data_IF_819709320233
#
_entry.id   IF_819709320233
#
_cell.length_a   1.000
_cell.length_b   1.000
_cell.length_c   1.000
_cell.angle_alpha   90.00
_cell.angle_beta   90.00
_cell.angle_gamma   90.00
#
_symmetry.space_group_name_H-M   'P 1'
#
loop_
_entity.id
_entity.type
_entity.pdbx_description
1 polymer ?
#
# COMPACT_ATOMS: atom_id res chain seq x y z
N UNK A 1 -40.09 -13.13 3.63
CA UNK A 1 -39.69 -12.24 3.24
C UNK A 1 -38.60 -12.08 3.81
N UNK A 2 -37.65 -11.31 3.30
CA UNK A 2 -36.11 -11.14 3.16
C UNK A 2 -36.33 -9.57 3.74
N UNK A 3 -36.58 -9.31 4.85
CA UNK A 3 -36.09 -7.43 5.22
C UNK A 3 -35.12 -7.06 4.42
N UNK A 4 -34.95 -6.42 3.68
CA UNK A 4 -33.28 -6.10 2.94
C UNK A 4 -33.05 -5.08 4.38
N UNK A 5 -32.77 -5.13 5.21
CA UNK A 5 -32.13 -4.84 6.42
C UNK A 5 -31.20 -3.66 5.30
N UNK A 6 -31.45 -1.87 5.54
CA UNK A 6 -31.12 -0.85 5.34
C UNK A 6 -29.57 -0.64 5.47
N UNK A 7 -28.58 -1.23 4.72
CA UNK A 7 -26.99 -1.09 5.05
C UNK A 7 -26.60 0.31 5.86
N UNK A 8 -26.24 0.47 6.96
CA UNK A 8 -26.31 1.78 7.51
C UNK A 8 -24.67 2.23 6.55
N UNK A 9 -24.30 3.24 6.60
CA UNK A 9 -23.56 3.97 5.51
C UNK A 9 -21.83 3.24 5.68
N UNK A 10 -21.71 2.78 7.33
CA UNK A 10 -20.17 1.87 7.35
C UNK A 10 -20.77 0.78 6.90
N UNK A 11 -21.75 -0.09 6.86
CA UNK A 11 -21.74 -1.23 6.02
C UNK A 11 -21.58 -1.18 4.68
N UNK A 12 -22.22 -0.26 3.79
CA UNK A 12 -22.12 -0.02 2.99
C UNK A 12 -20.47 0.69 2.54
N UNK A 13 -19.83 1.33 3.05
CA UNK A 13 -18.73 1.72 3.12
C UNK A 13 -17.44 0.43 2.75
N UNK A 14 -18.33 -0.66 3.82
CA UNK A 14 -17.72 -2.00 3.70
C UNK A 14 -17.56 -2.90 3.02
N UNK A 15 -19.00 -2.91 2.14
CA UNK A 15 -19.48 -3.65 1.34
C UNK A 15 -18.48 -4.47 -0.30
N UNK A 16 -17.79 -3.39 -0.53
CA UNK A 16 -16.35 -4.10 -1.35
C UNK A 16 -15.62 -4.90 -0.82
N UNK A 17 -15.45 -5.22 0.51
CA UNK A 17 -14.82 -6.32 0.93
C UNK A 17 -15.79 -7.95 0.42
N UNK A 18 -14.87 -8.51 0.08
CA UNK A 18 -15.53 -9.95 -0.29
C UNK A 18 -15.57 -10.84 0.68
N UNK A 19 -16.45 -10.96 1.43
CA UNK A 19 -16.99 -11.70 2.65
C UNK A 19 -16.82 -13.03 2.47
N UNK A 20 -16.88 -13.89 1.43
CA UNK A 20 -16.80 -15.22 0.75
C UNK A 20 -15.06 -15.37 1.14
N UNK A 21 -14.42 -14.88 0.33
CA UNK A 21 -12.90 -14.97 0.20
C UNK A 21 -12.65 -14.40 1.83
N UNK A 22 -12.87 -13.59 2.57
CA UNK A 22 -12.50 -13.74 4.56
C UNK A 22 -12.77 -14.55 4.97
N UNK A 23 -14.52 -15.55 4.42
CA UNK A 23 -14.51 -16.30 5.51
C UNK A 23 -13.83 -17.98 5.47
N UNK A 24 -13.17 -17.92 3.67
CA UNK A 24 -12.20 -18.97 3.44
C UNK A 24 -10.97 -19.06 3.47
N UNK A 25 -10.56 -17.79 3.89
CA UNK A 25 -8.86 -17.50 4.49
C UNK A 25 -9.11 -17.58 6.44
N UNK A 26 -10.06 -17.33 6.83
CA UNK A 26 -10.58 -16.92 8.30
C UNK A 26 -10.17 -18.63 8.68
N UNK A 27 -11.39 -19.52 7.74
CA UNK A 27 -11.20 -21.48 8.26
C UNK A 27 -9.73 -22.03 7.88
N UNK A 28 -9.42 -21.73 6.69
CA UNK A 28 -7.98 -22.10 6.42
C UNK A 28 -6.90 -21.88 7.40
N UNK A 29 -6.70 -20.46 7.84
CA UNK A 29 -5.77 -20.23 8.45
C UNK A 29 -6.37 -20.05 10.21
N UNK A 30 -7.59 -20.70 10.31
CA UNK A 30 -8.22 -20.83 12.17
C UNK A 30 -8.27 -20.11 12.85
N UNK A 31 -8.52 -18.61 12.05
CA UNK A 31 -8.35 -17.75 13.18
C UNK A 31 -9.54 -17.34 14.15
N UNK A 32 -10.68 -18.50 13.30
CA UNK A 32 -11.55 -18.19 14.38
C UNK A 32 -12.00 -19.36 15.40
N UNK A 33 -11.00 -20.02 15.45
CA UNK A 33 -10.65 -21.32 16.07
C UNK A 33 -11.20 -21.35 17.90
N UNK A 34 -11.99 -21.93 18.51
CA UNK A 34 -12.61 -21.39 19.15
C UNK A 34 -13.00 -19.90 20.01
N UNK A 35 -13.24 -19.12 18.76
CA UNK A 35 -13.39 -17.91 19.06
C UNK A 35 -14.83 -17.59 19.37
N UNK A 36 -15.61 -17.20 20.42
CA UNK A 36 -16.55 -17.04 20.93
C UNK A 36 -17.34 -15.51 20.50
N UNK A 37 -16.64 -14.54 20.61
CA UNK A 37 -17.31 -13.27 20.45
C UNK A 37 -16.89 -12.75 19.43
N UNK A 38 -15.43 -12.02 20.13
CA UNK A 38 -14.77 -11.30 18.33
C UNK A 38 -14.25 -12.09 17.43
N UNK A 39 -15.26 -12.01 16.44
CA UNK A 39 -14.49 -13.07 14.91
C UNK A 39 -13.61 -11.93 14.37
N UNK A 40 -13.24 -13.20 13.41
CA UNK A 40 -12.20 -11.96 12.24
C UNK A 40 -12.99 -10.95 11.85
N UNK A 41 -14.04 -11.61 11.35
CA UNK A 41 -14.59 -10.40 10.48
C UNK A 41 -15.27 -9.17 11.67
N UNK A 42 -16.02 -9.46 12.94
CA UNK A 42 -15.91 -7.99 13.89
C UNK A 42 -14.82 -7.35 14.14
N UNK A 43 -13.88 -7.89 14.36
CA UNK A 43 -12.20 -7.36 14.47
C UNK A 43 -11.99 -6.59 13.19
N UNK A 44 -12.25 -7.24 12.20
CA UNK A 44 -11.66 -6.38 10.85
C UNK A 44 -12.82 -4.46 10.62
N UNK A 45 -13.85 -4.64 11.02
CA UNK A 45 -14.81 -4.19 11.00
C UNK A 45 -14.50 -2.65 12.03
N UNK A 46 -14.37 -3.38 13.44
CA UNK A 46 -13.42 -2.47 14.33
C UNK A 46 -12.19 -1.65 14.21
N UNK A 47 -11.33 -2.59 13.40
CA UNK A 47 -10.14 -2.01 12.89
C UNK A 47 -10.19 -0.65 11.75
N UNK A 48 -11.31 -1.08 10.69
CA UNK A 48 -11.52 -0.10 10.01
C UNK A 48 -12.34 0.53 10.80
N UNK A 49 -13.21 1.09 10.98
CA UNK A 49 -13.67 1.84 11.88
C UNK A 49 -13.03 2.67 12.18
N UNK A 50 -12.12 2.08 13.57
CA UNK A 50 -11.09 2.49 14.16
C UNK A 50 -10.13 4.05 13.31
N UNK A 51 -9.59 2.96 12.00
CA UNK A 51 -8.63 4.01 11.06
C UNK A 51 -9.75 5.19 10.04
N UNK A 52 -11.12 4.77 10.20
CA UNK A 52 -12.09 5.88 9.60
C UNK A 52 -12.31 7.24 10.58
N UNK A 53 -12.46 6.75 12.13
CA UNK A 53 -12.63 7.67 12.97
C UNK A 53 -11.70 7.96 13.44
N UNK A 54 -10.14 7.82 13.43
CA UNK A 54 -8.59 8.03 14.24
C UNK A 54 -8.41 8.09 15.04
N UNK A 55 -9.06 6.84 15.63
CA UNK A 55 -9.18 6.28 17.47
C UNK A 55 -7.46 5.90 17.77
N UNK A 56 -7.16 6.86 18.57
CA UNK A 56 -5.50 6.90 18.79
C UNK A 56 -5.05 5.41 19.69
N UNK A 57 -6.67 4.82 20.09
CA UNK A 57 -5.80 3.26 21.42
C UNK A 57 -7.21 2.74 21.05
N UNK A 58 -6.33 1.46 21.86
CA UNK A 58 -7.69 0.31 22.36
C UNK A 58 -8.86 0.59 23.83
N UNK A 59 -8.38 1.78 24.05
CA UNK A 59 -9.20 1.88 25.37
C UNK A 59 -10.25 2.94 24.26
N UNK A 60 -9.74 4.19 24.02
CA UNK A 60 -10.85 4.91 23.13
C UNK A 60 -11.74 3.95 22.03
N UNK A 61 -11.56 2.77 21.51
CA UNK A 61 -11.98 1.88 20.66
C UNK A 61 -13.22 1.13 21.63
N UNK A 62 -13.06 1.14 22.85
CA UNK A 62 -13.84 0.11 23.58
C UNK A 62 -15.18 0.81 24.06
N UNK A 63 -14.47 2.65 24.35
CA UNK A 63 -15.25 3.47 24.19
C UNK A 63 -16.38 3.55 23.10
N UNK A 64 -15.77 3.82 22.10
CA UNK A 64 -16.69 3.71 20.75
C UNK A 64 -17.78 2.98 20.37
N UNK A 65 -17.90 1.44 21.10
CA UNK A 65 -18.80 0.45 21.46
C UNK A 65 -19.86 0.52 22.51
N UNK A 66 -19.92 2.10 23.07
CA UNK A 66 -21.16 2.19 23.34
C UNK A 66 -22.28 2.57 23.19
N UNK A 67 -21.78 2.78 21.87
CA UNK A 67 -22.80 3.00 20.45
C UNK A 67 -23.64 2.15 19.75
N UNK A 68 -25.11 2.00 20.23
CA UNK A 68 -25.96 0.95 19.99
C UNK A 68 -25.43 0.55 17.86
N UNK A 69 -25.64 1.57 17.45
CA UNK A 69 -25.12 1.32 15.31
C UNK A 69 -24.28 0.80 15.10
N UNK A 70 -23.28 1.12 15.83
CA UNK A 70 -21.71 0.10 16.09
C UNK A 70 -21.66 -1.19 16.49
N UNK A 71 -22.15 -0.92 17.51
CA UNK A 71 -22.75 -2.57 17.63
C UNK A 71 -23.33 -3.40 17.20
N UNK A 72 -24.06 -3.14 16.29
CA UNK A 72 -25.28 -3.59 15.33
C UNK A 72 -24.32 -4.07 13.84
N UNK A 73 -23.50 -2.71 13.61
CA UNK A 73 -22.56 -2.93 12.33
C UNK A 73 -21.78 -3.77 12.24
N UNK A 74 -20.78 -4.23 13.13
CA UNK A 74 -19.41 -4.88 13.62
C UNK A 74 -19.94 -6.56 14.51
N UNK A 75 -21.70 -6.54 14.25
CA UNK A 75 -22.13 -7.36 15.71
C UNK A 75 -21.26 -8.05 16.89
N UNK A 76 -21.42 -7.16 17.63
CA UNK A 76 -20.36 -7.64 19.23
C UNK A 76 -21.00 -6.33 19.79
N UNK A 77 -21.46 -6.45 21.05
CA UNK A 77 -21.88 -5.88 22.06
C UNK A 77 -21.49 -5.06 23.14
N UNK A 78 -20.03 -6.29 23.20
CA UNK A 78 -19.37 -5.12 24.11
C UNK A 78 -17.68 -6.08 23.96
N UNK A 79 -16.77 -5.21 24.59
CA UNK A 79 -15.35 -5.89 24.48
C UNK A 79 -14.28 -6.17 25.51
N UNK A 80 -13.73 -5.93 26.26
CA UNK A 80 -12.75 -5.83 26.76
C UNK A 80 -11.20 -5.62 26.65
N UNK A 81 -10.60 -4.62 26.87
CA UNK A 81 -9.27 -4.22 26.48
C UNK A 81 -8.39 -5.24 26.08
N UNK A 82 -8.47 -6.46 27.01
CA UNK A 82 -7.40 -7.33 27.07
C UNK A 82 -8.01 -8.50 25.70
N UNK A 83 -9.59 -8.07 25.60
CA UNK A 83 -9.46 -9.28 24.36
C UNK A 83 -9.28 -8.56 22.96
N UNK A 84 -9.51 -7.45 23.03
CA UNK A 84 -9.10 -6.17 21.50
C UNK A 84 -7.21 -6.64 21.63
N UNK A 85 -6.50 -6.51 22.52
CA UNK A 85 -5.14 -6.63 22.36
C UNK A 85 -4.92 -8.04 22.44
N UNK A 86 -5.72 -9.26 22.84
CA UNK A 86 -4.93 -10.03 22.46
C UNK A 86 -5.32 -10.65 21.46
N UNK A 87 -6.05 -10.42 20.62
CA UNK A 87 -6.58 -10.59 19.14
C UNK A 87 -5.84 -9.82 18.30
N UNK A 88 -5.21 -8.68 18.27
CA UNK A 88 -4.75 -7.72 17.62
C UNK A 88 -3.35 -8.31 17.84
N UNK A 89 -2.21 -8.86 18.79
CA UNK A 89 -1.36 -9.48 18.82
C UNK A 89 -1.49 -11.15 18.06
N UNK A 90 -2.77 -11.55 18.21
CA UNK A 90 -2.50 -12.93 17.28
C UNK A 90 -3.09 -13.23 15.87
N UNK A 91 -3.22 -11.64 15.38
CA UNK A 91 -3.72 -11.52 14.06
C UNK A 91 -2.68 -11.55 13.06
N UNK A 92 -2.88 -12.88 11.94
CA UNK A 92 -1.69 -13.00 10.94
C UNK A 92 -1.70 -12.07 9.88
N UNK A 93 -1.20 -10.95 9.68
CA UNK A 93 -1.36 -10.13 8.92
C UNK A 93 -1.63 -10.35 7.27
N UNK A 94 -1.03 -11.79 6.75
CA UNK A 94 -1.36 -12.13 4.95
C UNK A 94 -2.97 -12.55 5.45
N UNK A 95 -4.03 -12.18 6.21
CA UNK A 95 -5.60 -12.09 5.95
C UNK A 95 -5.56 -11.07 5.03
N UNK A 96 -5.03 -9.86 5.74
CA UNK A 96 -5.31 -7.82 5.05
C UNK A 96 -4.86 -7.87 3.91
N UNK A 97 -3.05 -9.03 3.36
CA UNK A 97 -2.89 -8.50 2.40
C UNK A 97 -3.40 -8.97 1.07
N UNK A 98 -4.24 -10.23 1.87
CA UNK A 98 -5.40 -11.14 1.00
C UNK A 98 -6.21 -10.14 0.31
N UNK A 99 -6.77 -9.67 1.48
CA UNK A 99 -8.15 -9.03 1.10
C UNK A 99 -7.72 -7.79 0.54
N UNK A 100 -6.67 -6.77 0.41
CA UNK A 100 -6.02 -5.50 -0.02
C UNK A 100 -5.67 -6.22 -1.39
N UNK A 101 -5.00 -7.45 -2.11
CA UNK A 101 -4.86 -8.17 -3.54
C UNK A 101 -6.68 -7.75 -4.22
N UNK A 102 -7.63 -8.53 -3.44
CA UNK A 102 -9.15 -9.00 -3.94
C UNK A 102 -9.53 -7.34 -3.98
N UNK A 103 -9.27 -6.67 -3.43
CA UNK A 103 -10.02 -4.91 -3.69
C UNK A 103 -9.06 -4.55 -4.78
N UNK A 104 -7.82 -4.82 -4.83
CA UNK A 104 -7.03 -4.15 -6.21
C UNK A 104 -7.48 -4.80 -7.49
N UNK A 105 -7.90 -6.19 -7.36
CA UNK A 105 -8.19 -7.14 -8.50
C UNK A 105 -9.86 -6.29 -8.95
N UNK A 106 -10.55 -6.38 -8.14
CA UNK A 106 -12.01 -5.68 -8.12
C UNK A 106 -11.74 -4.11 -9.13
N UNK A 107 -11.07 -3.44 -8.33
CA UNK A 107 -10.36 -2.23 -9.03
C UNK A 107 -9.94 -2.18 -10.49
N UNK A 108 -9.28 -3.39 -10.94
CA UNK A 108 -8.68 -3.19 -11.89
C UNK A 108 -9.86 -4.18 -13.22
N UNK A 109 -10.62 -5.01 -12.53
CA UNK A 109 -11.44 -5.07 -13.59
C UNK A 109 -12.64 -3.84 -13.87
N UNK A 110 -13.07 -3.43 -13.09
CA UNK A 110 -13.82 -2.33 -13.24
C UNK A 110 -13.26 -0.97 -13.84
N UNK A 111 -11.80 -0.71 -14.09
CA UNK A 111 -11.25 0.15 -14.82
C UNK A 111 -10.35 0.07 -15.69
N UNK A 112 -10.75 -1.54 -16.83
CA UNK A 112 -10.16 -1.60 -17.60
C UNK A 112 -9.36 -1.07 -18.69
N UNK A 113 -7.90 -0.86 -18.72
CA UNK A 113 -7.45 -0.20 -19.00
C UNK A 113 -7.07 0.07 -20.54
N UNK A 114 -7.90 1.13 -20.92
CA UNK A 114 -7.96 1.61 -22.34
C UNK A 114 -6.63 1.12 -22.42
N UNK A 115 -6.39 0.60 -23.66
CA UNK A 115 -5.03 0.55 -24.24
C UNK A 115 -4.35 1.40 -24.94
N UNK A 116 -4.84 2.84 -25.10
CA UNK A 116 -4.43 3.92 -25.65
C UNK A 116 -3.35 4.38 -24.70
N UNK A 117 -3.53 4.88 -23.54
CA UNK A 117 -2.48 5.31 -22.67
C UNK A 117 -1.95 4.26 -21.80
N UNK A 118 -0.88 4.52 -22.35
CA UNK A 118 0.63 3.92 -20.97
C UNK A 118 0.06 3.84 -19.47
N UNK A 119 -0.01 3.64 -18.67
CA UNK A 119 -0.49 3.79 -16.69
C UNK A 119 0.79 4.27 -16.53
N UNK A 120 0.33 5.16 -15.45
CA UNK A 120 1.74 5.48 -14.67
C UNK A 120 1.62 4.84 -13.29
N UNK A 121 2.49 4.29 -12.58
CA UNK A 121 2.55 3.48 -11.42
C UNK A 121 3.70 4.80 -10.63
N UNK A 122 3.63 5.38 -9.61
CA UNK A 122 4.11 6.22 -9.06
C UNK A 122 4.53 5.15 -7.58
N UNK A 123 6.40 4.99 -7.26
CA UNK A 123 6.59 4.39 -6.37
C UNK A 123 6.65 5.23 -5.28
N UNK A 124 6.39 5.27 -4.15
CA UNK A 124 7.24 6.07 -2.38
C UNK A 124 7.52 5.56 -1.39
N UNK A 125 8.23 5.65 -0.45
CA UNK A 125 7.76 5.11 0.98
C UNK A 125 7.54 5.89 1.73
N UNK A 126 6.70 5.40 2.77
CA UNK A 126 6.91 6.13 4.07
C UNK A 126 6.97 5.71 5.18
N UNK A 127 7.38 6.71 5.96
CA UNK A 127 8.39 5.84 7.66
C UNK A 127 7.22 5.60 8.59
N UNK A 128 6.75 4.87 9.34
CA UNK A 128 5.76 4.49 10.68
C UNK A 128 6.81 4.68 11.57
N UNK A 129 7.29 5.91 12.47
CA UNK A 129 8.07 5.41 13.48
C UNK A 129 7.15 4.53 14.77
N UNK A 130 8.35 4.03 15.77
CA UNK A 130 7.76 2.99 16.44
C UNK A 130 8.48 3.18 17.41
N UNK A 131 8.19 3.17 19.27
CA UNK A 131 8.47 3.12 20.30
C UNK A 131 10.09 1.80 20.34
N UNK A 132 11.14 2.49 20.22
CA UNK A 132 12.19 1.43 20.39
C UNK A 132 11.93 0.67 21.88
N UNK A 133 11.87 0.92 22.68
CA UNK A 133 11.29 -0.36 23.82
C UNK A 133 10.90 -1.44 23.65
N UNK A 134 9.29 -1.28 22.95
CA UNK A 134 8.57 -1.92 22.64
C UNK A 134 8.63 -3.23 21.19
N UNK A 135 9.67 -2.29 20.75
CA UNK A 135 9.68 -2.90 18.89
C UNK A 135 11.01 -2.67 18.63
N UNK A 136 11.97 -3.89 19.41
CA UNK A 136 13.53 -3.48 19.07
C UNK A 136 13.90 -4.51 17.62
N UNK A 137 12.83 -5.40 16.85
CA UNK A 137 12.97 -6.31 16.08
C UNK A 137 13.12 -5.29 14.76
N UNK A 138 12.22 -3.39 15.12
CA UNK A 138 12.38 -2.76 13.87
C UNK A 138 13.70 -1.57 14.06
N UNK A 139 14.55 -1.92 14.80
CA UNK A 139 15.73 -1.01 15.14
C UNK A 139 16.17 -0.51 13.73
N UNK A 140 16.13 0.74 13.42
CA UNK A 140 17.17 1.08 12.40
C UNK A 140 17.88 2.49 12.79
N UNK A 141 17.59 2.99 14.20
CA UNK A 141 18.66 3.63 14.63
C UNK A 141 19.12 3.43 16.43
N UNK A 142 19.89 4.50 16.63
CA UNK A 142 20.51 4.11 18.22
C UNK A 142 19.13 4.37 19.19
N UNK A 143 18.35 5.27 18.82
CA UNK A 143 17.33 5.34 19.61
C UNK A 143 15.89 5.77 19.17
N UNK A 144 15.80 5.05 17.62
CA UNK A 144 14.78 4.97 17.13
C UNK A 144 14.19 3.58 16.86
N UNK A 145 12.69 2.62 16.60
CA UNK A 145 12.53 2.36 15.61
C UNK A 145 11.36 2.26 14.50
N UNK A 146 11.32 1.50 14.00
CA UNK A 146 10.15 2.17 12.72
C UNK A 146 10.24 0.75 11.76
N UNK A 147 8.82 0.67 11.11
CA UNK A 147 8.45 0.11 10.00
C UNK A 147 8.78 1.08 8.63
N UNK A 148 8.58 0.66 7.17
CA UNK A 148 8.35 1.69 6.36
C UNK A 148 7.53 1.00 5.39
N UNK A 149 6.77 1.71 5.21
CA UNK A 149 5.66 0.83 4.03
C UNK A 149 6.11 1.43 2.55
N UNK A 150 6.41 0.54 1.48
CA UNK A 150 6.96 0.95 0.35
C UNK A 150 5.53 0.79 -0.49
N UNK A 151 4.88 2.06 -1.06
CA UNK A 151 3.56 2.04 -1.93
C UNK A 151 3.84 2.26 -2.93
N UNK A 152 3.04 1.50 -4.31
CA UNK A 152 3.03 1.80 -5.75
C UNK A 152 1.68 2.14 -5.72
N UNK A 153 1.53 3.28 -5.96
CA UNK A 153 0.37 3.84 -6.64
C UNK A 153 -0.03 3.74 -7.99
N UNK A 154 -0.86 3.63 -8.22
CA UNK A 154 -1.37 3.42 -10.10
C UNK A 154 -2.48 5.07 -10.12
N UNK A 155 -1.52 5.96 -10.92
CA UNK A 155 -2.34 7.08 -11.23
C UNK A 155 -3.54 7.02 -12.43
N UNK A 156 -4.65 7.42 -12.37
CA UNK A 156 -5.59 7.29 -13.19
C UNK A 156 -5.69 8.26 -13.75
N UNK A 157 -6.60 8.27 -15.00
CA UNK A 157 -7.14 9.64 -15.10
C UNK A 157 -8.09 10.15 -14.64
N UNK A 158 -8.21 11.38 -14.72
CA UNK A 158 -9.60 12.60 -13.96
C UNK A 158 -9.19 12.90 -12.27
N UNK A 159 -7.68 12.33 -12.34
CA UNK A 159 -7.26 12.64 -10.74
C UNK A 159 -7.90 11.73 -9.62
N UNK A 160 -7.87 9.91 -9.90
CA UNK A 160 -8.19 9.06 -9.65
C UNK A 160 -7.00 8.37 -9.51
N UNK A 161 -6.60 7.78 -7.94
CA UNK A 161 -5.50 6.75 -7.77
C UNK A 161 -5.90 5.61 -6.67
N UNK A 162 -5.21 4.49 -6.91
CA UNK A 162 -5.21 3.39 -6.09
C UNK A 162 -4.30 2.50 -6.15
N UNK A 163 -4.02 1.92 -4.46
CA UNK A 163 -2.65 1.53 -4.17
C UNK A 163 -2.37 0.05 -5.00
N UNK A 164 -1.54 -0.06 -5.72
CA UNK A 164 -1.34 -1.75 -6.32
C UNK A 164 -0.81 -2.30 -5.84
N UNK A 165 0.45 -1.88 -5.03
CA UNK A 165 1.45 -3.36 -4.24
C UNK A 165 1.71 -2.27 -3.22
N UNK A 166 2.06 -2.96 -2.48
CA UNK A 166 2.46 -2.62 -0.80
C UNK A 166 3.51 -3.28 -0.20
N UNK A 167 4.66 -3.15 -0.01
CA UNK A 167 6.20 -3.79 1.61
C UNK A 167 6.13 -3.09 1.97
N UNK A 168 6.56 -4.17 3.27
CA UNK A 168 6.53 -3.42 4.48
C UNK A 168 7.94 -4.06 4.55
N UNK A 169 8.82 -3.20 4.96
CA UNK A 169 10.14 -3.64 5.51
C UNK A 169 10.44 -2.88 6.96
N UNK A 170 11.50 -3.25 7.60
CA UNK A 170 12.23 -2.22 8.95
C UNK A 170 12.51 -0.83 7.81
N UNK A 171 12.62 0.01 8.95
CA UNK A 171 12.93 1.73 8.59
C UNK A 171 14.41 1.59 8.12
N UNK A 172 15.32 0.63 8.75
CA UNK A 172 16.73 0.77 7.97
C UNK A 172 16.74 0.33 6.65
N UNK A 173 15.90 -0.43 6.17
CA UNK A 173 15.85 -0.81 4.37
C UNK A 173 15.91 0.66 3.93
N UNK A 174 16.98 0.64 2.73
CA UNK A 174 17.43 1.14 1.89
C UNK A 174 16.16 1.45 0.29
N UNK A 175 15.48 2.45 0.15
CA UNK A 175 14.33 2.47 -0.75
C UNK A 175 14.56 2.23 -1.74
N UNK A 176 15.94 1.90 -2.65
CA UNK A 176 16.48 1.88 -4.10
C UNK A 176 16.73 -0.03 -4.10
N UNK A 177 17.16 -0.66 -2.88
CA UNK A 177 16.68 -2.03 -3.08
C UNK A 177 15.36 -2.66 -3.55
N UNK A 178 14.08 -1.95 -3.26
CA UNK A 178 12.91 -2.12 -3.17
C UNK A 178 12.19 -1.90 -5.22
N UNK A 179 13.18 -1.14 -5.90
CA UNK A 179 13.11 -1.53 -7.30
C UNK A 179 12.71 -2.87 -7.65
N UNK A 180 13.66 -3.43 -7.09
CA UNK A 180 13.64 -4.94 -7.56
C UNK A 180 12.22 -5.49 -7.59
N UNK A 181 11.67 -5.29 -6.30
CA UNK A 181 10.20 -5.86 -6.44
C UNK A 181 8.56 -5.21 -6.21
N UNK A 182 9.38 -3.56 -6.88
CA UNK A 182 8.29 -2.55 -7.15
C UNK A 182 8.14 -2.11 -8.32
N UNK A 183 9.30 -2.91 -9.49
CA UNK A 183 9.24 -2.65 -10.67
C UNK A 183 8.93 -3.84 -11.53
N UNK A 184 7.83 -5.00 -12.56
CA UNK A 184 7.88 -5.66 -12.58
C UNK A 184 6.40 -5.72 -13.55
N UNK A 185 6.52 -4.64 -14.02
CA UNK A 185 5.13 -4.63 -14.89
C UNK A 185 6.24 -3.83 -16.59
N UNK A 186 6.18 -4.27 -17.95
CA UNK A 186 6.54 -3.41 -19.07
C UNK A 186 5.55 -2.68 -19.95
N UNK A 187 4.31 -2.52 -19.41
CA UNK A 187 3.27 -1.99 -19.80
C UNK A 187 2.93 -0.60 -19.59
N UNK A 188 3.93 -0.49 -18.37
CA UNK A 188 3.59 0.98 -17.47
C UNK A 188 4.92 1.72 -17.88
N UNK A 189 4.53 3.27 -16.98
CA UNK A 189 5.80 3.87 -17.02
C UNK A 189 6.05 3.86 -15.55
N UNK A 190 6.94 3.88 -14.54
CA UNK A 190 7.09 3.56 -13.44
C UNK A 190 7.88 5.34 -13.00
N UNK A 191 7.42 5.95 -11.56
CA UNK A 191 7.73 6.96 -11.33
C UNK A 191 8.26 7.13 -9.83
N UNK A 192 9.69 7.63 -9.95
CA UNK A 192 10.20 7.72 -8.19
C UNK A 192 10.66 8.85 -8.10
N UNK A 193 11.53 8.91 -6.90
CA UNK A 193 12.03 10.16 -6.11
C UNK A 193 13.58 9.77 -6.50
N UNK A 194 14.42 10.95 -5.97
CA UNK A 194 16.04 10.33 -6.08
C UNK A 194 16.43 9.42 -4.56
N UNK A 195 15.81 9.32 -3.99
CA UNK A 195 15.63 8.25 -2.75
C UNK A 195 16.11 6.94 -3.53
N UNK A 196 15.09 6.72 -4.44
CA UNK A 196 15.55 5.39 -5.38
C UNK A 196 16.58 5.17 -6.47
N UNK A 197 16.96 6.50 -6.93
CA UNK A 197 18.49 6.18 -7.90
C UNK A 197 19.40 5.67 -7.40
N UNK A 198 19.49 4.87 -8.60
CA UNK A 198 20.51 3.77 -8.70
C UNK A 198 21.03 3.15 -10.24
N UNK A 199 22.01 4.11 -11.13
CA UNK A 199 22.34 3.87 -12.20
C UNK A 199 22.52 2.59 -12.63
N UNK A 200 22.85 1.56 -11.90
CA UNK A 200 23.48 0.08 -12.36
C UNK A 200 21.99 -0.75 -12.81
N UNK A 201 20.97 -0.21 -11.59
CA UNK A 201 19.46 -0.66 -11.42
C UNK A 201 18.75 -0.23 -12.62
N UNK A 202 19.44 1.19 -12.73
CA UNK A 202 18.53 2.08 -14.13
C UNK A 202 19.08 1.40 -15.66
N UNK A 203 20.24 0.84 -15.69
CA UNK A 203 20.70 0.01 -17.02
C UNK A 203 20.14 -1.14 -17.18
N UNK A 204 20.09 -2.08 -16.18
CA UNK A 204 19.34 -2.97 -15.69
C UNK A 204 17.93 -3.14 -16.27
N UNK A 205 16.68 -2.24 -16.10
CA UNK A 205 15.68 -1.30 -16.24
C UNK A 205 15.42 -1.34 -17.53
N UNK A 206 16.44 -0.24 -17.94
CA UNK A 206 16.67 -0.13 -19.77
C UNK A 206 16.61 -1.24 -20.60
N UNK A 207 17.64 -2.25 -20.23
CA UNK A 207 18.33 -3.52 -20.80
C UNK A 207 16.89 -4.49 -20.83
N UNK A 208 16.39 -4.56 -20.15
CA UNK A 208 15.02 -5.27 -19.86
C UNK A 208 13.66 -4.78 -20.02
N UNK A 209 13.94 -3.27 -20.69
CA UNK A 209 12.47 -3.05 -21.46
C UNK A 209 11.91 -2.28 -20.66
N UNK A 210 11.80 -1.81 -19.57
CA UNK A 210 11.33 -1.06 -18.38
C UNK A 210 10.97 0.29 -18.56
N UNK A 211 9.84 1.68 -18.76
CA UNK A 211 9.51 2.31 -18.42
C UNK A 211 10.01 3.03 -17.29
N UNK A 212 11.04 4.23 -17.20
CA UNK A 212 10.85 4.75 -15.91
C UNK A 212 11.15 6.23 -15.41
N UNK A 213 10.70 7.11 -14.99
CA UNK A 213 10.95 8.39 -15.04
C UNK A 213 11.48 8.77 -13.39
N UNK A 214 12.39 9.09 -13.30
CA UNK A 214 13.11 9.56 -12.20
C UNK A 214 14.16 10.96 -12.08
N UNK A 215 14.25 11.49 -11.15
CA UNK A 215 15.18 12.72 -10.84
C UNK A 215 16.26 12.42 -10.53
N UNK A 216 17.40 13.40 -11.45
CA UNK A 216 18.83 13.28 -11.19
C UNK A 216 19.17 14.09 -10.22
N UNK A 217 20.18 13.92 -9.70
CA UNK A 217 21.21 14.60 -8.83
C UNK A 217 21.59 16.06 -9.15
N UNK A 218 21.60 16.54 -8.61
CA UNK A 218 22.14 18.52 -9.66
C UNK A 218 23.34 17.94 -9.91
N UNK A 219 24.45 17.32 -9.18
CA UNK A 219 25.61 16.95 -9.90
C UNK A 219 25.57 15.33 -10.47
N UNK A 220 24.91 14.97 -11.17
CA UNK A 220 24.76 14.46 -12.13
C UNK A 220 25.72 14.62 -13.38
N UNK A 221 26.57 13.75 -13.58
CA UNK A 221 27.18 13.66 -15.05
C UNK A 221 26.51 13.06 -16.00
N UNK A 222 26.12 13.61 -17.49
CA UNK A 222 25.36 13.53 -18.22
C UNK A 222 26.09 13.55 -19.25
N UNK A 223 26.38 12.78 -20.63
CA UNK A 223 26.83 12.89 -21.36
C UNK A 223 25.77 12.73 -22.42
N UNK A 224 25.96 13.27 -23.39
CA UNK A 224 25.25 13.37 -24.85
C UNK A 224 25.77 12.35 -25.82
N UNK A 225 24.67 11.50 -26.37
CA UNK A 225 24.95 10.16 -27.07
C UNK A 225 24.50 11.12 -28.62
N UNK A 226 22.95 11.27 -28.35
CA UNK A 226 21.98 11.82 -29.73
C UNK A 226 20.69 12.87 -29.61
N UNK A 227 20.82 14.03 -30.21
CA UNK A 227 19.75 15.18 -29.62
C UNK A 227 18.30 14.69 -30.89
N UNK A 228 17.54 14.59 -29.80
CA UNK A 228 15.77 14.52 -31.12
C UNK A 228 15.39 15.06 -31.34
N UNK A 229 15.19 15.51 -32.47
CA UNK A 229 13.83 16.83 -33.06
C UNK A 229 12.85 16.77 -32.15
N UNK A 230 12.57 17.43 -31.53
CA UNK A 230 11.18 17.58 -31.30
C UNK A 230 9.75 18.37 -31.69
N UNK A 231 9.20 17.94 -31.77
CA UNK A 231 8.07 18.58 -32.64
C UNK A 231 7.82 19.90 -32.68
N UNK A 232 7.21 21.35 -33.38
CA UNK A 232 7.27 22.13 -33.12
C UNK A 232 5.96 22.96 -32.50
N UNK A 233 6.28 23.24 -31.16
CA UNK A 233 5.25 23.32 -30.29
C UNK A 233 5.74 23.02 -28.60
N UNK A 234 6.16 22.03 -28.84
CA UNK A 234 6.22 20.74 -27.30
C UNK A 234 6.77 21.89 -26.57
N UNK A 235 6.10 21.29 -25.14
CA UNK A 235 6.61 21.84 -23.76
C UNK A 235 8.00 21.09 -23.47
N UNK A 236 8.19 20.16 -23.93
CA UNK A 236 9.57 19.48 -23.56
C UNK A 236 10.55 20.01 -23.95
N UNK A 237 11.76 20.39 -22.89
CA UNK A 237 12.73 20.92 -23.33
C UNK A 237 13.93 20.30 -24.04
N UNK A 238 14.22 19.24 -23.85
CA UNK A 238 15.13 18.54 -24.98
C UNK A 238 14.60 16.82 -24.73
N UNK A 239 15.17 16.39 -25.48
CA UNK A 239 14.63 15.06 -25.93
C UNK A 239 16.19 14.16 -26.47
N UNK A 240 16.74 13.31 -25.44
CA UNK A 240 18.32 13.24 -25.82
C UNK A 240 18.41 11.53 -25.44
N UNK A 241 19.18 11.06 -26.07
CA UNK A 241 20.42 9.53 -25.72
C UNK A 241 21.45 10.10 -24.93
N UNK A 242 20.82 9.92 -23.46
CA UNK A 242 22.51 9.74 -22.80
C UNK A 242 22.99 8.87 -21.87
N UNK A 243 24.12 8.85 -22.01
CA UNK A 243 24.95 8.14 -21.27
C UNK A 243 24.98 8.51 -19.44
N UNK A 244 24.42 8.63 -18.57
CA UNK A 244 24.74 8.71 -17.01
C UNK A 244 26.04 8.09 -16.23
N UNK A 245 26.41 8.97 -15.44
CA UNK A 245 27.70 8.11 -14.35
C UNK A 245 28.77 8.76 -14.81
N UNK A 246 29.94 8.10 -14.81
CA UNK A 246 31.20 8.22 -14.61
C UNK A 246 32.30 7.00 -14.73
N UNK A 247 33.20 6.75 -15.46
CA UNK A 247 33.62 5.70 -15.31
C UNK A 247 34.32 4.92 -14.74
N UNK A 248 33.99 5.65 -13.32
CA UNK A 248 34.46 5.42 -11.73
C UNK A 248 33.03 4.75 -10.61
N UNK A 249 31.89 4.99 -11.47
CA UNK A 249 30.80 4.82 -10.39
C UNK A 249 29.83 3.95 -11.50
#
# INVERSE_FOLDING_TARGET
MDKIARKNSFGQWFSPINLKVLDENVKTMKLDFYTKKLTTESFLKLLLFAQLKEVESLHALGDCLFDDQLQKAVNLDSISISQLSRRLNGMNPDLFQSLFLDLVGQIHAKTHYTKRIMPLKIIDSSTLPLNLTNHRWAKFRKTKAGVKLHLRLVFMEKGTSYPEKAVITTANEHDRGQLEIMVDDKECMYVFDRGYLDYERFDRLTDDGYFFLSRLRKNAVVREVYDFKLPEGSSVLSDQMVLIGTTQN
#
